data_IF_622361874211
#
_entry.id   IF_622361874211
#
_cell.length_a   1.000
_cell.length_b   1.000
_cell.length_c   1.000
_cell.angle_alpha   90.00
_cell.angle_beta   90.00
_cell.angle_gamma   90.00
#
_symmetry.space_group_name_H-M   'P 1'
#
loop_
_entity.id
_entity.type
_entity.pdbx_description
1 polymer ?
#
# COMPACT_ATOMS: atom_id res chain seq x y z
N UNK A 1 14.25 12.63 -16.03
CA UNK A 1 15.34 11.40 -16.05
C UNK A 1 14.45 11.27 -14.62
N UNK A 2 15.00 12.15 -13.36
CA UNK A 2 14.75 12.05 -11.93
C UNK A 2 12.88 11.77 -11.62
N UNK A 3 11.94 12.10 -13.15
CA UNK A 3 10.51 11.97 -12.83
C UNK A 3 10.41 10.35 -13.38
N UNK A 4 11.11 9.96 -13.88
CA UNK A 4 10.56 8.01 -14.28
C UNK A 4 11.83 7.29 -13.66
N UNK A 5 12.99 8.19 -12.76
CA UNK A 5 13.32 7.04 -11.78
C UNK A 5 12.02 7.11 -10.36
N UNK A 6 11.23 8.00 -10.25
CA UNK A 6 11.20 8.02 -9.11
C UNK A 6 9.07 7.21 -9.50
N UNK A 7 9.05 7.35 -10.25
CA UNK A 7 7.55 7.08 -10.64
C UNK A 7 8.25 5.16 -10.88
N UNK A 8 9.03 4.91 -11.82
CA UNK A 8 9.84 3.38 -11.30
C UNK A 8 9.76 2.81 -10.57
N UNK A 9 10.51 3.05 -9.53
CA UNK A 9 10.53 3.10 -8.16
C UNK A 9 9.58 2.76 -7.01
N UNK A 10 8.45 3.71 -7.66
CA UNK A 10 7.45 3.87 -6.50
C UNK A 10 6.63 2.89 -6.92
N UNK A 11 5.94 2.34 -8.66
CA UNK A 11 5.64 1.70 -8.85
C UNK A 11 5.87 -0.10 -8.65
N UNK A 12 7.69 -0.23 -8.50
CA UNK A 12 8.05 -1.39 -7.99
C UNK A 12 8.21 -1.84 -6.78
N UNK A 13 8.39 -1.04 -5.59
CA UNK A 13 8.09 -0.65 -4.44
C UNK A 13 6.25 -1.29 -3.65
N UNK A 14 5.09 -0.29 -4.77
CA UNK A 14 3.80 -1.57 -4.44
C UNK A 14 4.14 -2.51 -4.45
N UNK A 15 4.24 -2.52 -6.08
CA UNK A 15 4.58 -4.44 -6.72
C UNK A 15 4.98 -4.85 -5.97
N UNK A 16 6.28 -4.80 -4.91
CA UNK A 16 6.98 -5.74 -3.95
C UNK A 16 5.90 -5.84 -2.77
N UNK A 17 5.44 -4.59 -2.06
CA UNK A 17 4.35 -4.85 -0.98
C UNK A 17 3.17 -5.66 -1.31
N UNK A 18 2.60 -5.62 -2.53
CA UNK A 18 1.36 -6.23 -3.15
C UNK A 18 1.53 -7.62 -3.17
N UNK A 19 2.66 -8.30 -3.56
CA UNK A 19 3.04 -9.44 -3.65
C UNK A 19 3.49 -9.96 -2.16
N UNK A 20 4.04 -9.22 -1.67
CA UNK A 20 4.53 -10.07 -0.37
C UNK A 20 3.73 -10.24 0.69
N UNK A 21 2.72 -8.72 0.70
CA UNK A 21 1.92 -9.00 1.69
C UNK A 21 0.33 -9.40 1.29
N UNK A 22 0.08 -9.76 0.28
CA UNK A 22 -0.97 -10.18 -0.22
C UNK A 22 -1.41 -11.19 0.45
N UNK A 23 -0.76 -12.85 0.12
CA UNK A 23 -0.70 -14.03 0.69
C UNK A 23 -1.11 -13.82 2.12
N UNK A 24 -0.47 -13.29 2.79
CA UNK A 24 -0.15 -12.56 4.44
C UNK A 24 -1.38 -12.58 5.03
N UNK A 25 -2.03 -11.69 4.22
CA UNK A 25 -3.40 -11.27 4.53
C UNK A 25 -4.65 -12.16 4.01
N UNK A 26 -4.44 -13.13 2.86
CA UNK A 26 -5.38 -14.41 3.04
C UNK A 26 -4.82 -15.17 3.82
N UNK A 27 -3.73 -15.37 4.72
CA UNK A 27 -4.27 -16.11 5.46
C UNK A 27 -4.89 -15.69 7.09
N UNK A 28 -4.65 -14.54 7.22
CA UNK A 28 -5.22 -14.03 8.21
C UNK A 28 -6.70 -13.93 8.16
N UNK A 29 -7.13 -13.71 6.50
CA UNK A 29 -8.46 -13.90 6.44
C UNK A 29 -9.41 -15.07 6.47
N UNK A 30 -8.47 -16.44 6.76
CA UNK A 30 -8.94 -17.54 6.44
C UNK A 30 -8.64 -17.95 8.23
N UNK A 31 -7.34 -17.18 9.36
CA UNK A 31 -7.73 -17.42 10.52
C UNK A 31 -8.70 -17.15 11.21
N UNK A 32 -9.02 -15.59 10.63
CA UNK A 32 -10.21 -15.03 11.50
C UNK A 32 -11.88 -15.53 10.90
N UNK A 33 -12.02 -16.30 9.79
CA UNK A 33 -13.03 -17.02 9.78
C UNK A 33 -12.97 -18.25 10.44
N UNK A 34 -11.76 -18.96 11.03
CA UNK A 34 -12.12 -19.63 12.02
C UNK A 34 -12.27 -19.75 13.46
N UNK A 35 -11.88 -18.22 14.07
CA UNK A 35 -11.80 -17.81 15.46
C UNK A 35 -12.78 -16.12 15.59
N UNK A 36 -13.04 -15.71 14.72
CA UNK A 36 -14.06 -14.79 14.50
C UNK A 36 -14.76 -14.80 13.21
N UNK A 37 -15.59 -15.19 13.10
CA UNK A 37 -16.26 -15.34 11.72
C UNK A 37 -17.64 -14.37 11.49
N UNK A 38 -17.61 -13.95 12.53
CA UNK A 38 -18.52 -11.95 12.15
C UNK A 38 -17.60 -11.07 11.30
N UNK A 39 -16.30 -10.61 12.30
CA UNK A 39 -14.82 -10.20 11.81
C UNK A 39 -14.83 -10.24 10.15
N UNK A 40 -14.50 -12.01 9.63
CA UNK A 40 -14.58 -12.44 8.72
C UNK A 40 -15.14 -11.92 7.98
N UNK A 41 -16.52 -12.14 7.83
CA UNK A 41 -17.38 -11.80 6.83
C UNK A 41 -17.61 -10.39 7.03
N UNK A 42 -17.49 -9.50 7.54
CA UNK A 42 -17.39 -7.93 7.88
C UNK A 42 -16.38 -7.67 6.42
N UNK A 43 -14.87 -8.37 6.78
CA UNK A 43 -14.01 -8.13 5.69
C UNK A 43 -14.66 -8.57 4.47
N UNK A 44 -14.75 -9.66 4.04
CA UNK A 44 -15.61 -9.97 3.05
C UNK A 44 -16.55 -9.70 1.81
N UNK A 45 -17.31 -8.95 3.08
CA UNK A 45 -18.46 -7.73 2.43
C UNK A 45 -19.82 -9.50 2.72
N UNK A 46 -19.57 -10.42 3.05
CA UNK A 46 -20.71 -11.66 3.31
C UNK A 46 -20.89 -11.61 4.63
N UNK A 47 -22.27 -12.02 4.50
CA UNK A 47 -23.04 -12.95 5.86
C UNK A 47 -22.11 -13.65 6.58
N UNK A 48 -22.50 -13.96 8.19
CA UNK A 48 -21.75 -15.17 8.56
C UNK A 48 -21.82 -16.48 8.02
N UNK A 49 -23.78 -16.72 7.82
CA UNK A 49 -24.29 -17.48 7.32
C UNK A 49 -23.65 -18.23 5.48
N UNK A 50 -23.50 -17.02 5.52
CA UNK A 50 -22.39 -17.19 3.77
C UNK A 50 -20.71 -17.81 3.63
N UNK A 51 -20.79 -17.50 4.99
CA UNK A 51 -18.83 -18.06 5.46
C UNK A 51 -19.26 -19.76 5.31
N UNK A 52 -17.94 -20.54 4.57
CA UNK A 52 -18.12 -22.01 4.60
C UNK A 52 -17.79 -22.33 5.58
N UNK A 53 -18.38 -23.49 6.25
CA UNK A 53 -17.10 -24.03 7.27
C UNK A 53 -15.98 -24.27 6.95
N UNK A 54 -14.66 -23.92 8.00
CA UNK A 54 -13.17 -24.10 7.96
C UNK A 54 -12.84 -25.30 7.84
N UNK A 55 -13.84 -26.20 7.55
CA UNK A 55 -13.20 -27.33 7.86
C UNK A 55 -13.57 -28.05 6.32
N UNK A 56 -14.55 -28.11 5.30
CA UNK A 56 -15.03 -27.90 4.40
C UNK A 56 -13.89 -27.52 2.83
N UNK A 57 -13.39 -27.95 2.54
CA UNK A 57 -11.63 -27.68 1.48
C UNK A 57 -12.94 -27.37 0.04
N UNK A 58 -14.51 -27.60 -0.21
CA UNK A 58 -14.79 -27.28 -1.22
C UNK A 58 -15.47 -25.65 -0.98
N UNK A 59 -16.29 -25.47 0.30
CA UNK A 59 -16.83 -24.19 0.53
C UNK A 59 -15.71 -23.19 0.40
N UNK A 60 -14.30 -23.75 1.15
CA UNK A 60 -13.39 -22.58 0.84
C UNK A 60 -12.99 -22.19 -0.17
N UNK A 61 -12.68 -23.32 -1.20
CA UNK A 61 -12.58 -22.76 -2.74
C UNK A 61 -13.62 -22.01 -3.37
N UNK A 62 -15.03 -21.96 -2.79
CA UNK A 62 -15.82 -21.39 -3.49
C UNK A 62 -15.70 -19.77 -2.95
N UNK A 63 -15.14 -19.11 -1.96
CA UNK A 63 -14.89 -17.98 -1.30
C UNK A 63 -13.99 -17.73 -1.96
N UNK A 64 -12.77 -18.20 -2.27
CA UNK A 64 -11.12 -17.81 -2.34
C UNK A 64 -10.95 -16.69 -3.00
N UNK A 65 -11.38 -16.46 -4.56
CA UNK A 65 -11.75 -15.42 -5.04
C UNK A 65 -11.71 -14.47 -4.15
N UNK A 66 -12.69 -14.34 -3.38
CA UNK A 66 -13.54 -13.04 -2.38
C UNK A 66 -12.30 -13.02 -1.52
N UNK A 67 -11.59 -14.18 -0.79
CA UNK A 67 -10.34 -13.96 -0.19
C UNK A 67 -9.36 -13.45 -0.98
N UNK A 68 -8.90 -13.48 -1.87
CA UNK A 68 -8.04 -12.77 -2.83
C UNK A 68 -7.94 -11.39 -2.98
N UNK A 69 -8.98 -11.19 -3.44
CA UNK A 69 -9.96 -9.68 -3.61
C UNK A 69 -9.37 -8.89 -2.57
N UNK A 70 -10.11 -9.62 -1.41
CA UNK A 70 -10.20 -9.32 0.03
C UNK A 70 -8.92 -8.82 0.11
N UNK A 71 -7.79 -9.41 -0.13
CA UNK A 71 -6.44 -9.75 0.47
C UNK A 71 -6.07 -8.57 0.21
N UNK A 72 -5.67 -8.75 -1.66
CA UNK A 72 -5.11 -7.79 -2.21
C UNK A 72 -5.77 -6.31 -1.95
N UNK A 73 -6.73 -5.92 -1.80
CA UNK A 73 -7.26 -4.44 -1.75
C UNK A 73 -6.75 -3.92 -0.10
N UNK A 74 -6.60 -5.19 0.56
CA UNK A 74 -5.92 -4.91 2.58
C UNK A 74 -3.92 -4.41 1.83
N UNK A 75 -3.61 -5.37 0.85
CA UNK A 75 -1.78 -4.97 0.69
C UNK A 75 -1.94 -3.58 -0.17
N UNK A 76 -2.90 -3.57 -0.77
CA UNK A 76 -3.05 -1.72 -1.47
C UNK A 76 -3.01 -0.55 -0.54
N UNK A 77 -4.01 -1.34 0.29
CA UNK A 77 -4.30 -0.30 1.28
C UNK A 77 -2.94 -0.31 2.57
N UNK A 78 -2.33 -0.84 2.74
CA UNK A 78 -0.93 -0.82 3.20
C UNK A 78 0.21 -0.30 2.55
N UNK A 79 -0.16 -0.49 1.28
CA UNK A 79 0.99 -0.20 0.06
C UNK A 79 0.72 1.69 0.07
N UNK A 80 -0.28 1.92 0.50
CA UNK A 80 -0.48 3.49 0.42
C UNK A 80 -0.27 3.95 1.97
N UNK A 81 -0.61 3.46 2.61
CA UNK A 81 0.15 4.11 4.24
C UNK A 81 1.70 3.96 4.05
N UNK A 82 2.30 2.89 3.60
CA UNK A 82 4.12 2.96 3.17
C UNK A 82 4.30 4.11 2.03
N UNK A 83 3.56 4.60 1.20
CA UNK A 83 3.86 5.61 0.57
C UNK A 83 3.78 6.94 1.31
N UNK A 84 2.66 6.90 2.05
CA UNK A 84 2.19 8.19 2.60
C UNK A 84 3.46 8.41 4.09
N UNK A 85 4.10 7.41 4.24
CA UNK A 85 4.98 7.54 5.19
C UNK A 85 6.22 7.94 5.15
N UNK A 86 6.75 7.15 3.81
CA UNK A 86 7.61 7.48 2.83
C UNK A 86 7.57 9.12 2.55
N UNK A 87 6.67 9.59 2.12
CA UNK A 87 6.67 11.19 1.42
C UNK A 87 6.58 12.13 2.76
N UNK A 88 6.22 11.52 3.62
CA UNK A 88 5.87 12.41 5.24
C UNK A 88 7.47 12.23 5.55
N UNK A 89 7.85 11.21 5.41
CA UNK A 89 9.85 11.26 6.01
C UNK A 89 10.33 12.51 5.15
N UNK A 90 10.35 12.30 3.41
CA UNK A 90 11.02 13.20 2.28
C UNK A 90 10.05 14.27 2.96
N UNK A 91 9.23 14.99 3.17
CA UNK A 91 8.60 16.09 2.98
C UNK A 91 9.65 16.59 5.16
N UNK A 92 9.81 15.71 6.33
CA UNK A 92 10.21 16.25 7.21
C UNK A 92 11.77 16.52 7.21
N UNK A 93 12.40 15.79 5.89
CA UNK A 93 13.94 16.16 5.89
C UNK A 93 14.10 17.20 5.02
N UNK A 94 13.19 18.08 4.10
CA UNK A 94 13.12 18.72 3.69
C UNK A 94 13.14 19.99 4.59
N UNK A 95 11.89 20.08 5.39
CA UNK A 95 11.69 21.13 6.35
C UNK A 95 13.19 21.13 7.35
N UNK A 96 13.55 20.19 7.48
CA UNK A 96 14.81 20.34 8.75
C UNK A 96 15.52 20.38 7.93
N UNK A 97 16.06 21.05 6.40
CA UNK A 97 17.02 21.47 5.60
C UNK A 97 16.94 22.84 5.62
N UNK A 98 15.75 23.26 5.82
CA UNK A 98 15.89 24.86 5.68
C UNK A 98 15.17 25.59 4.80
N UNK A 99 14.95 26.73 4.45
CA UNK A 99 14.81 26.99 2.78
C UNK A 99 15.88 26.76 2.44
N UNK A 100 15.85 26.44 1.02
CA UNK A 100 16.47 26.48 -0.21
C UNK A 100 16.92 27.95 -0.80
N UNK A 101 18.35 28.31 -0.38
CA UNK A 101 18.40 29.79 -1.06
C UNK A 101 19.00 29.64 -2.02
N UNK A 102 17.77 29.60 -3.47
CA UNK A 102 18.53 30.20 -4.35
C UNK A 102 19.54 31.06 -4.41
N UNK A 103 20.43 31.15 -5.33
CA UNK A 103 21.74 32.09 -5.32
C UNK A 103 20.77 33.33 -6.23
N UNK A 104 20.95 34.32 -5.58
CA UNK A 104 20.08 35.89 -6.38
C UNK A 104 21.05 35.81 -7.69
N UNK A 105 20.72 35.74 -8.70
CA UNK A 105 20.94 35.91 -10.08
C UNK A 105 22.14 37.22 -10.25
N UNK A 106 23.25 36.26 -10.40
CA UNK A 106 24.50 37.60 -10.69
C UNK A 106 23.82 38.03 -11.74
N UNK A 107 23.95 39.54 -12.01
CA UNK A 107 24.16 40.97 -12.92
C UNK A 107 25.46 40.27 -13.17
N UNK A 108 25.56 40.24 -14.73
CA UNK A 108 26.96 40.31 -15.11
C UNK A 108 27.87 41.58 -15.09
N UNK A 109 28.47 41.46 -14.51
CA UNK A 109 29.18 42.94 -14.41
C UNK A 109 29.83 43.76 -15.45
N UNK A 110 30.09 42.89 -16.87
CA UNK A 110 30.48 43.05 -17.80
C UNK A 110 29.06 43.93 -18.60
N UNK A 111 27.91 44.53 -18.34
CA UNK A 111 27.04 44.63 -19.49
C UNK A 111 26.47 45.95 -18.86
N UNK A 112 27.95 47.21 -19.26
CA UNK A 112 27.81 48.50 -18.52
C UNK A 112 28.20 49.05 -20.22
N UNK A 113 27.01 50.09 -20.21
CA UNK A 113 27.27 51.02 -21.62
C UNK A 113 28.67 51.72 -21.28
#
# INVERSE_FOLDING_TARGET
>A
LSRNLGGAIGIALIDTIVFSRGPEHADQIIDLMKEEPAKAASILGLTVDELPDSQDPMGLLGVMDVVEQASITLAINEAWVVLALITAMALGVLLAMGPIRTPAPQVPTGARP
#
